data_IF_551174275835
#
_entry.id   IF_551174275835
#
_cell.length_a   1.000
_cell.length_b   1.000
_cell.length_c   1.000
_cell.angle_alpha   90.00
_cell.angle_beta   90.00
_cell.angle_gamma   90.00
#
_symmetry.space_group_name_H-M   'P 1'
#
loop_
_entity.id
_entity.type
_entity.pdbx_description
1 polymer ?
#
# COMPACT_ATOMS: atom_id res chain seq x y z
N UNK A 1 -3.23 -35.49 8.20
CA UNK A 1 -4.91 -34.76 8.45
C UNK A 1 -4.41 -33.93 9.49
N UNK A 2 -5.25 -33.10 10.06
CA UNK A 2 -4.90 -32.79 11.68
C UNK A 2 -5.83 -33.35 12.72
N UNK A 3 -4.69 -33.87 13.63
CA UNK A 3 -5.62 -34.51 14.23
C UNK A 3 -6.43 -33.96 15.80
N UNK A 4 -5.80 -32.50 16.59
CA UNK A 4 -6.21 -31.67 17.20
C UNK A 4 -7.53 -31.06 16.87
N UNK A 5 -8.41 -30.83 18.16
CA UNK A 5 -9.64 -30.32 16.99
C UNK A 5 -9.95 -28.69 17.20
N UNK A 6 -8.72 -27.83 17.69
CA UNK A 6 -8.60 -26.60 17.25
C UNK A 6 -7.44 -26.28 15.78
N UNK A 7 -6.87 -27.26 15.72
CA UNK A 7 -6.42 -27.49 14.25
C UNK A 7 -7.07 -27.53 13.36
N UNK A 8 -8.25 -28.82 13.53
CA UNK A 8 -9.42 -29.11 12.56
C UNK A 8 -10.42 -28.11 12.28
N UNK A 9 -10.52 -27.32 13.21
CA UNK A 9 -11.09 -25.97 13.09
C UNK A 9 -10.80 -24.93 12.36
N UNK A 10 -9.40 -24.96 12.43
CA UNK A 10 -8.17 -23.94 11.91
C UNK A 10 -8.15 -23.70 10.47
N UNK A 11 -7.59 -25.10 10.21
CA UNK A 11 -7.81 -25.69 8.72
C UNK A 11 -9.19 -25.47 7.47
N UNK A 12 -10.50 -25.56 8.41
CA UNK A 12 -11.86 -25.53 7.69
C UNK A 12 -11.86 -23.51 7.70
N UNK A 13 -11.50 -22.83 8.60
CA UNK A 13 -11.72 -21.25 8.31
C UNK A 13 -10.10 -21.04 7.23
N UNK A 14 -9.20 -21.57 7.50
CA UNK A 14 -8.35 -21.28 6.60
C UNK A 14 -9.08 -21.80 4.88
N UNK A 15 -9.57 -22.65 4.65
CA UNK A 15 -10.31 -23.50 3.58
C UNK A 15 -10.90 -22.05 3.32
N UNK A 16 -12.24 -21.63 3.70
CA UNK A 16 -13.27 -20.67 3.62
C UNK A 16 -12.94 -19.12 3.12
N UNK A 17 -11.83 -19.09 3.77
CA UNK A 17 -11.04 -17.42 3.78
C UNK A 17 -10.11 -17.47 2.20
N UNK A 18 -9.38 -18.84 1.74
CA UNK A 18 -8.60 -19.26 0.68
C UNK A 18 -9.67 -19.48 -0.43
N UNK A 19 -10.81 -20.22 -0.56
CA UNK A 19 -11.62 -19.58 -1.65
C UNK A 19 -12.56 -18.32 -1.92
N UNK A 20 -12.70 -17.79 -1.10
CA UNK A 20 -13.02 -16.62 -1.07
C UNK A 20 -11.82 -15.29 -1.53
N UNK A 21 -10.71 -15.21 -1.26
CA UNK A 21 -10.04 -14.85 -1.16
C UNK A 21 -9.30 -15.05 -2.69
N UNK A 22 -9.49 -16.11 -3.15
CA UNK A 22 -8.86 -16.59 -4.54
C UNK A 22 -9.74 -16.23 -6.08
N UNK A 23 -11.02 -16.36 -5.29
CA UNK A 23 -12.09 -15.58 -6.08
C UNK A 23 -11.84 -14.10 -6.55
N UNK A 24 -11.49 -13.35 -5.41
CA UNK A 24 -11.53 -11.94 -5.76
C UNK A 24 -10.27 -11.94 -6.41
N UNK A 25 -9.38 -12.70 -6.43
CA UNK A 25 -7.65 -12.40 -6.56
C UNK A 25 -7.86 -12.84 -8.38
N UNK A 26 -8.98 -14.02 -8.36
CA UNK A 26 -8.68 -14.32 -10.22
C UNK A 26 -9.42 -12.99 -10.64
N UNK A 27 -10.68 -12.50 -10.37
CA UNK A 27 -11.70 -11.63 -10.92
C UNK A 27 -10.39 -10.25 -11.26
N UNK A 28 -9.55 -9.92 -9.98
CA UNK A 28 -8.59 -8.84 -10.26
C UNK A 28 -7.47 -8.84 -11.58
N UNK A 29 -7.41 -10.40 -11.66
CA UNK A 29 -6.42 -10.77 -12.33
C UNK A 29 -7.22 -10.79 -13.77
N UNK A 30 -8.29 -11.32 -14.10
CA UNK A 30 -9.32 -11.29 -15.17
C UNK A 30 -9.37 -9.46 -16.09
N UNK A 31 -9.85 -8.53 -14.96
CA UNK A 31 -10.10 -7.44 -15.32
C UNK A 31 -8.77 -6.89 -15.97
N UNK A 32 -7.52 -6.73 -15.49
CA UNK A 32 -6.55 -6.11 -15.76
C UNK A 32 -6.17 -6.71 -17.42
N UNK A 33 -6.24 -8.67 -17.35
CA UNK A 33 -6.77 -8.95 -18.67
C UNK A 33 -7.20 -8.34 -19.67
N UNK A 34 -8.48 -8.13 -19.85
CA UNK A 34 -9.66 -7.56 -20.22
C UNK A 34 -9.09 -5.70 -20.64
N UNK A 35 -8.59 -5.53 -19.54
CA UNK A 35 -8.00 -4.02 -20.04
C UNK A 35 -6.96 -4.24 -20.63
N UNK A 36 -5.82 -5.35 -20.62
CA UNK A 36 -4.88 -4.80 -21.53
C UNK A 36 -5.06 -5.70 -22.88
N UNK A 37 -6.61 -6.45 -23.06
CA UNK A 37 -6.23 -6.83 -24.79
C UNK A 37 -7.53 -5.37 -25.10
N UNK A 38 -7.79 -4.65 -24.34
CA UNK A 38 -8.25 -3.31 -25.04
C UNK A 38 -7.49 -2.20 -25.42
N UNK A 39 -6.51 -2.47 -24.59
CA UNK A 39 -5.52 -1.38 -25.00
C UNK A 39 -4.46 -1.68 -25.92
N UNK A 40 -4.34 -3.22 -26.12
CA UNK A 40 -3.81 -3.55 -27.40
C UNK A 40 -4.65 -3.17 -28.73
N UNK A 41 -5.74 -3.46 -28.73
CA UNK A 41 -6.83 -3.27 -30.09
C UNK A 41 -7.02 -1.43 -29.95
N UNK A 42 -6.29 -0.97 -28.88
CA UNK A 42 -6.73 0.53 -28.95
C UNK A 42 -8.03 1.42 -29.57
N UNK A 43 -8.59 0.16 -28.60
CA UNK A 43 -10.40 0.46 -28.48
C UNK A 43 -10.54 1.53 -26.85
N UNK A 44 -10.66 2.61 -27.59
CA UNK A 44 -10.41 3.99 -25.90
C UNK A 44 -11.50 3.58 -25.30
N UNK A 45 -12.82 3.65 -25.87
CA UNK A 45 -14.09 3.01 -25.00
C UNK A 45 -14.19 1.83 -24.03
N UNK A 46 -13.88 0.85 -24.50
CA UNK A 46 -13.51 -0.56 -23.86
C UNK A 46 -12.63 -0.64 -22.97
N UNK A 47 -11.32 0.20 -23.77
CA UNK A 47 -10.27 0.40 -22.49
C UNK A 47 -10.89 1.30 -21.47
N UNK A 48 -11.42 2.45 -21.32
CA UNK A 48 -11.96 3.36 -20.30
C UNK A 48 -13.16 2.50 -19.25
N UNK A 49 -14.22 1.80 -20.21
CA UNK A 49 -15.28 0.99 -19.31
C UNK A 49 -14.26 -0.32 -18.61
N UNK A 50 -13.19 -0.74 -19.24
CA UNK A 50 -12.85 -2.46 -18.06
C UNK A 50 -11.90 -0.74 -17.06
N UNK A 51 -11.34 -0.16 -17.43
CA UNK A 51 -10.36 0.24 -16.23
C UNK A 51 -11.58 1.27 -14.80
N UNK A 52 -12.36 1.64 -15.24
CA UNK A 52 -13.66 1.76 -14.40
C UNK A 52 -14.20 0.27 -13.42
N UNK A 53 -14.08 -0.57 -14.14
CA UNK A 53 -14.41 -1.38 -13.43
C UNK A 53 -13.31 -2.13 -12.55
N UNK A 54 -12.00 -1.91 -13.39
CA UNK A 54 -11.13 -2.45 -12.43
C UNK A 54 -10.50 -1.87 -11.23
N UNK A 55 -10.96 -0.45 -11.33
CA UNK A 55 -10.78 0.04 -10.50
C UNK A 55 -11.60 -0.25 -9.17
N UNK A 56 -12.81 -0.14 -9.23
CA UNK A 56 -14.08 -0.48 -8.22
C UNK A 56 -13.77 -1.83 -7.93
N UNK A 57 -13.78 -2.75 -8.85
CA UNK A 57 -13.13 -4.21 -8.05
C UNK A 57 -11.55 -4.64 -7.56
N UNK A 58 -10.82 -3.12 -7.51
CA UNK A 58 -9.42 -3.02 -6.28
C UNK A 58 -10.07 -2.56 -5.13
N UNK A 59 -10.81 -2.00 -5.41
CA UNK A 59 -11.32 -1.02 -4.05
C UNK A 59 -12.14 -2.09 -3.41
N UNK A 60 -13.00 -2.48 -3.60
CA UNK A 60 -13.92 -3.83 -3.34
C UNK A 60 -12.95 -5.06 -2.52
N UNK A 61 -11.97 -5.05 -3.05
CA UNK A 61 -10.92 -6.05 -2.97
C UNK A 61 -10.06 -5.70 -1.25
N UNK A 62 -9.52 -4.08 -1.32
CA UNK A 62 -9.46 -3.51 -0.35
C UNK A 62 -10.39 -3.19 0.65
N UNK A 63 -11.30 -2.99 0.62
CA UNK A 63 -12.07 -2.62 2.31
C UNK A 63 -12.76 -4.72 2.28
N UNK A 64 -12.43 -5.80 1.78
CA UNK A 64 -12.54 -7.18 2.32
C UNK A 64 -11.91 -7.71 2.87
N UNK A 65 -10.40 -6.89 2.71
CA UNK A 65 -8.60 -6.85 3.50
C UNK A 65 -8.12 -8.33 2.74
N UNK A 66 -8.27 -8.18 1.23
CA UNK A 66 -8.39 -8.76 0.06
C UNK A 66 -6.56 -8.84 -0.34
N UNK A 67 -6.37 -7.79 -0.48
CA UNK A 67 -5.26 -6.81 -0.75
C UNK A 67 -5.07 -5.98 0.08
N UNK A 68 -3.46 -5.45 0.24
CA UNK A 68 -3.64 -4.31 0.88
C UNK A 68 -3.51 -2.90 0.22
N UNK A 69 -3.94 -2.07 1.14
CA UNK A 69 -3.52 -0.24 0.18
C UNK A 69 -2.76 0.05 -0.84
N UNK A 70 -1.91 -0.45 -0.54
CA UNK A 70 -0.58 -0.33 -1.42
C UNK A 70 -0.46 -1.20 -2.64
N UNK A 71 -0.58 -1.92 -2.45
CA UNK A 71 -0.90 -2.68 -3.70
C UNK A 71 -1.97 -2.59 -4.88
N UNK A 72 -3.34 -2.27 -4.61
CA UNK A 72 -4.07 -1.27 -5.04
C UNK A 72 -3.69 -0.21 -5.94
N UNK A 73 -3.17 0.49 -4.80
CA UNK A 73 -2.39 1.97 -5.07
C UNK A 73 -1.55 1.88 -6.61
N UNK A 74 -0.89 1.21 -6.06
CA UNK A 74 0.13 0.37 -7.14
C UNK A 74 -0.05 0.06 -8.30
N UNK A 75 -1.18 -0.42 -8.47
CA UNK A 75 -2.11 -1.33 -9.70
C UNK A 75 -2.72 0.24 -10.22
N UNK A 76 -3.63 0.38 -9.36
CA UNK A 76 -4.08 1.52 -9.98
C UNK A 76 -3.27 2.66 -10.80
N UNK A 77 -2.02 3.34 -10.02
CA UNK A 77 -1.44 4.09 -10.69
C UNK A 77 -0.83 3.76 -12.39
N UNK A 78 -0.34 2.08 -11.84
CA UNK A 78 0.62 1.92 -13.66
C UNK A 78 -0.75 1.84 -14.41
N UNK A 79 -1.94 1.17 -14.20
CA UNK A 79 -3.33 1.10 -15.41
C UNK A 79 -3.45 2.71 -16.16
N UNK A 80 -3.39 3.12 -14.76
CA UNK A 80 -3.70 5.08 -15.22
C UNK A 80 -2.92 5.31 -16.18
N UNK A 81 -1.09 4.82 -15.99
CA UNK A 81 0.06 5.08 -17.02
C UNK A 81 -0.14 5.08 -18.18
N UNK A 82 -1.00 3.63 -18.06
CA UNK A 82 -0.89 3.09 -19.83
C UNK A 82 -1.99 3.92 -20.38
N UNK A 83 -3.02 4.08 -19.62
CA UNK A 83 -3.97 4.82 -20.75
C UNK A 83 -3.92 6.36 -21.04
N UNK A 84 -3.55 6.44 -19.97
CA UNK A 84 -3.12 7.81 -20.16
C UNK A 84 -1.96 8.24 -21.27
N UNK A 85 -0.59 7.33 -21.79
CA UNK A 85 -0.22 7.39 -22.59
C UNK A 85 -0.66 6.97 -24.04
N UNK A 86 -1.77 5.99 -24.17
CA UNK A 86 -2.65 5.92 -25.26
C UNK A 86 -3.25 7.49 -25.72
N UNK A 87 -3.85 8.29 -24.79
CA UNK A 87 -4.45 9.54 -24.59
C UNK A 87 -3.77 10.62 -25.18
N UNK A 88 -2.21 10.76 -24.75
CA UNK A 88 -1.81 11.75 -24.89
C UNK A 88 -0.70 11.46 -25.94
N UNK A 89 -0.62 10.25 -26.74
CA UNK A 89 -0.54 9.92 -27.84
C UNK A 89 -1.44 10.41 -29.24
N UNK A 90 -2.17 10.22 -29.12
CA UNK A 90 -3.46 11.30 -30.04
C UNK A 90 -3.98 12.41 -30.13
N UNK A 91 -3.48 13.22 -28.73
CA UNK A 91 -3.90 14.49 -28.59
C UNK A 91 -2.37 15.30 -29.10
N UNK A 92 -1.19 14.29 -28.99
CA UNK A 92 0.32 14.97 -29.92
C UNK A 92 -0.02 15.06 -31.76
N UNK A 93 -1.36 14.04 -32.15
CA UNK A 93 -1.75 13.88 -33.45
C UNK A 93 -2.75 15.28 -33.77
N UNK A 94 -2.93 15.20 -32.67
CA UNK A 94 -4.13 16.80 -33.07
C UNK A 94 -3.47 18.04 -32.50
N UNK A 95 -2.16 18.24 -32.31
CA UNK A 95 -1.33 19.69 -31.97
C UNK A 95 -0.20 19.54 -32.69
N UNK A 96 0.13 19.80 -33.53
CA UNK A 96 1.17 20.30 -34.17
C UNK A 96 1.74 21.28 -35.22
N UNK A 97 1.83 22.26 -35.95
CA UNK A 97 3.07 23.20 -35.32
C UNK A 97 2.91 24.27 -34.75
N UNK A 98 2.89 24.91 -33.88
CA UNK A 98 2.92 26.20 -33.95
C UNK A 98 4.74 26.74 -33.58
N UNK A 99 5.37 27.18 -34.35
CA UNK A 99 6.99 27.32 -34.11
C UNK A 99 7.21 28.56 -33.29
N UNK A 100 8.38 27.93 -32.49
CA UNK A 100 8.90 29.15 -31.49
C UNK A 100 9.08 30.69 -32.65
N UNK A 101 9.51 31.36 -31.73
CA UNK A 101 9.46 32.81 -31.71
C UNK A 101 10.93 33.35 -31.35
N UNK A 102 11.85 33.73 -31.88
CA UNK A 102 13.30 34.11 -31.26
C UNK A 102 13.45 35.28 -30.30
N UNK A 103 14.37 35.81 -29.69
CA UNK A 103 14.71 36.90 -28.86
C UNK A 103 14.95 37.91 -29.74
N UNK A 104 14.31 38.98 -29.09
CA UNK A 104 15.05 40.42 -29.66
C UNK A 104 14.30 41.38 -28.01
N UNK A 105 14.93 41.79 -26.71
CA UNK A 105 15.38 42.95 -26.44
C UNK A 105 16.50 42.49 -24.94
N UNK A 106 16.76 43.55 -25.43
CA UNK A 106 18.42 43.85 -24.33
C UNK A 106 18.59 45.47 -23.61
N UNK A 107 18.42 45.32 -22.56
CA UNK A 107 18.64 47.02 -21.76
C UNK A 107 19.88 46.21 -21.23
N UNK A 108 20.75 47.55 -20.53
CA UNK A 108 21.99 47.43 -20.59
C UNK A 108 22.87 47.05 -19.48
N UNK A 109 24.14 46.32 -18.74
CA UNK A 109 25.41 46.49 -18.83
C UNK A 109 25.48 47.31 -17.27
N UNK A 110 26.66 46.78 -16.59
CA UNK A 110 26.93 45.41 -16.23
C UNK A 110 27.18 45.43 -14.52
N UNK A 111 27.91 44.52 -14.44
CA UNK A 111 29.39 44.72 -13.59
C UNK A 111 29.53 42.96 -12.86
N UNK A 112 30.92 42.79 -12.70
CA UNK A 112 32.02 41.78 -13.32
C UNK A 112 32.01 40.55 -12.38
N UNK A 113 32.56 39.38 -12.97
CA UNK A 113 32.64 38.35 -11.98
C UNK A 113 33.98 37.95 -11.64
N UNK A 114 34.00 36.93 -10.34
CA UNK A 114 34.79 35.95 -9.71
C UNK A 114 34.49 35.42 -8.50
N UNK A 115 34.75 33.83 -8.70
CA UNK A 115 35.70 33.29 -8.81
C UNK A 115 36.15 33.23 -7.43
N UNK A 116 36.72 31.50 -6.83
CA UNK A 116 36.57 30.70 -7.12
C UNK A 116 36.51 29.59 -5.54
N UNK A 117 36.21 28.25 -5.29
CA UNK A 117 36.29 26.84 -5.19
C UNK A 117 37.29 26.28 -4.27
N UNK A 118 37.06 25.32 -3.32
CA UNK A 118 38.00 24.49 -2.57
C UNK A 118 36.80 23.29 -1.85
N UNK A 119 36.99 21.83 -2.46
CA UNK A 119 37.49 20.62 -1.84
C UNK A 119 37.94 20.71 -0.11
N UNK A 120 37.27 20.17 0.00
CA UNK A 120 37.62 17.87 -0.33
C UNK A 120 38.58 17.73 0.64
N UNK A 121 38.63 16.71 1.89
CA UNK A 121 37.81 15.81 2.25
C UNK A 121 38.05 15.45 3.49
N UNK A 122 38.37 14.36 4.32
CA UNK A 122 37.84 12.81 3.98
C UNK A 122 36.80 12.11 4.44
N UNK A 123 36.63 10.70 5.59
CA UNK A 123 35.86 10.34 6.37
C UNK A 123 36.14 9.11 7.32
N UNK A 124 36.07 8.96 8.33
CA UNK A 124 36.59 7.65 9.33
C UNK A 124 35.40 7.18 9.72
N UNK A 125 35.65 5.72 10.51
CA UNK A 125 34.83 4.86 10.92
C UNK A 125 34.63 4.68 12.39
N UNK A 126 33.60 3.93 12.82
CA UNK A 126 33.62 3.62 14.44
C UNK A 126 34.30 2.13 14.35
N UNK A 127 34.55 2.08 15.89
CA UNK A 127 34.45 0.69 16.24
C UNK A 127 33.15 0.89 17.56
N UNK A 128 32.69 0.06 18.20
CA UNK A 128 31.63 -0.20 18.85
C UNK A 128 32.44 -0.58 20.35
N UNK A 129 32.59 -0.32 21.51
CA UNK A 129 32.38 -1.27 23.03
C UNK A 129 31.78 -1.11 23.90
N UNK A 130 31.03 -1.94 24.81
CA UNK A 130 30.09 -1.91 25.73
C UNK A 130 31.06 -1.45 27.12
N UNK A 131 30.34 -0.80 28.09
CA UNK A 131 30.50 -1.37 29.34
C UNK A 131 28.81 -0.71 30.07
N UNK A 132 28.44 -2.43 31.16
CA UNK A 132 27.28 -2.75 32.02
C UNK A 132 27.59 -2.76 33.02
N UNK A 133 26.69 -2.92 34.46
CA UNK A 133 26.61 -3.24 35.52
C UNK A 133 27.29 -1.92 36.35
N UNK A 134 26.65 -1.77 37.72
CA UNK A 134 25.70 -2.01 38.37
C UNK A 134 25.28 -1.14 39.27
N UNK A 135 24.17 -1.14 39.93
CA UNK A 135 22.67 -1.68 40.76
C UNK A 135 23.28 -1.37 42.55
N UNK A 136 22.42 -0.20 42.91
CA UNK A 136 21.43 -0.80 44.08
C UNK A 136 20.36 0.44 44.40
N UNK A 137 18.80 -0.03 43.72
CA UNK A 137 18.51 -0.96 45.63
C UNK A 137 17.91 0.55 46.29
N UNK A 138 16.83 0.29 46.18
CA UNK A 138 15.43 0.25 47.32
C UNK A 138 14.63 -0.52 46.93
N UNK A 139 13.76 -0.94 48.38
CA UNK A 139 13.23 -2.37 47.89
C UNK A 139 11.37 -2.21 48.08
N UNK A 140 10.60 -2.83 47.82
CA UNK A 140 9.48 -2.69 47.56
C UNK A 140 8.24 -3.23 48.96
N UNK A 141 7.40 -3.00 49.08
CA UNK A 141 6.90 -3.94 49.76
C UNK A 141 5.00 -4.61 48.78
N UNK A 142 5.08 -5.35 48.36
CA UNK A 142 3.90 -6.15 47.94
C UNK A 142 2.90 -6.38 49.45
N UNK A 143 1.61 -6.08 49.18
CA UNK A 143 0.82 -6.65 50.74
C UNK A 143 -0.55 -8.15 49.93
N UNK A 144 -0.32 -8.97 50.48
CA UNK A 144 -0.78 -9.87 50.33
C UNK A 144 -2.24 -9.70 49.46
N UNK A 145 -1.79 -10.60 48.75
CA UNK A 145 -3.76 -11.89 48.30
C UNK A 145 -4.29 -12.46 49.68
N UNK A 146 -5.62 -11.90 49.16
CA UNK A 146 -6.25 -12.36 50.01
C UNK A 146 -7.63 -13.23 49.79
N UNK A 147 -8.50 -14.45 50.47
CA UNK A 147 -9.34 -15.63 49.86
C UNK A 147 -10.22 -15.78 50.49
N UNK A 148 -11.71 -15.34 50.28
CA UNK A 148 -12.72 -16.01 50.73
C UNK A 148 -14.05 -15.95 49.94
N UNK A 149 -15.11 -17.21 49.84
CA UNK A 149 -16.21 -17.78 49.08
C UNK A 149 -17.27 -17.18 50.01
N UNK A 150 -18.40 -17.87 49.09
CA UNK A 150 -19.70 -17.44 48.87
C UNK A 150 -20.12 -15.96 48.43
N UNK A 151 -21.74 -15.82 47.89
CA UNK A 151 -22.40 -16.88 48.04
C UNK A 151 -23.46 -17.17 46.36
N UNK A 152 -23.93 -18.26 46.70
CA UNK A 152 -24.73 -18.60 45.85
C UNK A 152 -26.22 -18.15 45.87
N UNK A 153 -27.14 -17.47 44.77
CA UNK A 153 -28.57 -17.31 44.72
C UNK A 153 -29.03 -18.17 43.70
N UNK A 154 -29.58 -19.17 43.46
CA UNK A 154 -30.64 -19.71 42.33
C UNK A 154 -32.02 -19.88 42.97
N UNK A 155 -32.47 -18.64 42.10
CA UNK A 155 -34.29 -18.79 41.99
C UNK A 155 -34.55 -19.25 40.34
N UNK A 156 -34.94 -19.97 39.76
CA UNK A 156 -36.17 -20.63 40.21
C UNK A 156 -37.37 -19.38 39.82
N UNK A 157 -38.84 -19.82 38.86
CA UNK A 157 -39.33 -20.64 38.06
C UNK A 157 -40.23 -20.29 37.04
N UNK A 158 -40.16 -20.79 35.60
CA UNK A 158 -41.05 -20.33 34.84
C UNK A 158 -40.52 -21.21 33.61
N UNK A 159 -40.84 -21.66 32.77
CA UNK A 159 -41.90 -22.81 32.33
C UNK A 159 -43.01 -22.07 32.65
N UNK A 160 -43.72 -21.23 31.68
CA UNK A 160 -44.67 -21.59 31.06
C UNK A 160 -44.49 -21.76 29.20
#
# INVERSE_FOLDING_TARGET
MPQIKSAIKRVKTSEKSHLRNMSYKSKVKSTIKKFALALSEKKKEESNKYFKDTVSILDKAVNKGILPKNTASRQKSNLTKKLNTLIKSEQIKMSAPAAPKEVLETQEKPIVKKATKAAKKPVTKKPVVSKKKTDKAKEKPVVKKATKAAKKTKTKKAKS
#
